data_IF_974845707477
#
_entry.id   IF_974845707477
#
_cell.length_a   1.000
_cell.length_b   1.000
_cell.length_c   1.000
_cell.angle_alpha   90.00
_cell.angle_beta   90.00
_cell.angle_gamma   90.00
#
_symmetry.space_group_name_H-M   'P 1'
#
loop_
_entity.id
_entity.type
_entity.pdbx_description
1 polymer ?
#
# COMPACT_ATOMS: atom_id res chain seq x y z
N UNK A 1 -17.75 -10.24 -12.59
CA UNK A 1 -18.43 -10.26 -10.96
C UNK A 1 -20.17 -10.56 -11.15
N UNK A 2 -20.78 -10.35 -12.14
CA UNK A 2 -21.92 -10.30 -12.17
C UNK A 2 -22.81 -11.57 -11.63
N UNK A 3 -21.79 -12.72 -11.50
CA UNK A 3 -22.47 -14.29 -11.06
C UNK A 3 -21.61 -14.45 -9.62
N UNK A 4 -21.51 -13.26 -9.22
CA UNK A 4 -20.60 -13.46 -7.82
C UNK A 4 -21.63 -13.84 -6.70
N UNK A 5 -21.68 -14.68 -6.18
CA UNK A 5 -22.45 -14.95 -4.87
C UNK A 5 -22.28 -13.72 -3.68
N UNK A 6 -20.66 -13.12 -3.83
CA UNK A 6 -20.08 -12.24 -2.94
C UNK A 6 -20.87 -10.75 -2.79
N UNK A 7 -21.41 -10.84 -1.84
CA UNK A 7 -21.75 -9.05 -1.17
C UNK A 7 -20.75 -7.58 -1.41
N UNK A 8 -19.73 -8.04 -0.73
CA UNK A 8 -18.90 -7.43 -1.22
C UNK A 8 -17.09 -7.79 -2.16
N UNK A 9 -16.98 -6.96 -3.11
CA UNK A 9 -15.75 -7.72 -3.78
C UNK A 9 -14.45 -6.58 -3.37
N UNK A 10 -13.50 -6.54 -3.20
CA UNK A 10 -12.44 -5.58 -2.78
C UNK A 10 -11.62 -5.94 -3.76
N UNK A 11 -11.01 -5.07 -4.33
CA UNK A 11 -9.74 -5.06 -5.18
C UNK A 11 -8.56 -3.85 -4.71
N UNK A 12 -7.33 -4.39 -5.19
CA UNK A 12 -6.10 -3.36 -4.93
C UNK A 12 -5.24 -2.30 -6.08
N UNK A 13 -5.05 -1.90 -6.03
CA UNK A 13 -4.27 -0.94 -7.11
C UNK A 13 -4.01 0.64 -6.56
N UNK A 14 -3.67 1.30 -7.63
CA UNK A 14 -3.22 2.80 -7.96
C UNK A 14 -4.72 3.44 -8.51
N UNK A 15 -6.01 2.75 -8.00
CA UNK A 15 -7.24 2.93 -8.68
C UNK A 15 -7.27 4.79 -8.44
N UNK A 16 -7.39 5.11 -8.03
CA UNK A 16 -7.32 6.73 -7.37
C UNK A 16 -6.93 7.60 -8.61
N UNK A 17 -5.62 7.37 -9.31
CA UNK A 17 -5.04 7.78 -10.45
C UNK A 17 -6.32 8.41 -11.42
N UNK A 18 -6.01 9.64 -12.29
CA UNK A 18 -6.96 10.00 -12.66
C UNK A 18 -7.70 9.49 -13.79
N UNK A 19 -6.84 8.55 -14.55
CA UNK A 19 -7.24 7.57 -15.82
C UNK A 19 -8.12 6.72 -15.37
N UNK A 20 -7.74 5.75 -14.07
CA UNK A 20 -8.69 5.11 -13.50
C UNK A 20 -9.69 5.25 -13.12
N UNK A 21 -9.38 6.26 -12.39
CA UNK A 21 -11.24 6.74 -11.74
C UNK A 21 -11.51 7.18 -12.59
N UNK A 22 -11.42 7.74 -13.84
CA UNK A 22 -12.45 7.92 -14.86
C UNK A 22 -13.11 6.65 -15.37
N UNK A 23 -11.92 5.80 -15.20
CA UNK A 23 -12.85 4.12 -16.39
C UNK A 23 -13.84 3.98 -15.06
N UNK A 24 -13.86 3.26 -14.14
CA UNK A 24 -14.36 3.22 -12.98
C UNK A 24 -15.62 3.71 -12.82
N UNK A 25 -15.63 5.72 -12.62
CA UNK A 25 -17.06 5.85 -13.21
C UNK A 25 -17.70 5.83 -14.35
N UNK A 26 -16.94 5.70 -15.51
CA UNK A 26 -17.78 5.01 -16.55
C UNK A 26 -18.31 3.86 -16.78
N UNK A 27 -17.71 2.47 -15.99
CA UNK A 27 -17.92 1.52 -16.62
C UNK A 27 -18.92 0.68 -14.93
N UNK A 28 -18.50 1.30 -13.86
CA UNK A 28 -19.45 0.69 -12.85
C UNK A 28 -20.77 1.89 -12.31
N UNK A 29 -21.64 1.02 -12.09
CA UNK A 29 -23.33 0.87 -12.03
C UNK A 29 -23.63 1.83 -10.85
N UNK A 30 -22.85 1.28 -10.18
CA UNK A 30 -23.05 1.40 -8.64
C UNK A 30 -22.12 2.61 -7.97
N UNK A 31 -22.11 2.83 -7.20
CA UNK A 31 -21.08 4.10 -6.14
C UNK A 31 -19.71 2.81 -6.07
N UNK A 32 -18.80 3.23 -6.14
CA UNK A 32 -17.53 2.21 -5.43
C UNK A 32 -17.48 3.47 -4.35
N UNK A 33 -16.56 2.57 -3.29
CA UNK A 33 -15.82 3.41 -2.27
C UNK A 33 -14.12 2.81 -2.66
N UNK A 34 -13.64 4.09 -1.92
CA UNK A 34 -12.26 3.77 -2.12
C UNK A 34 -11.08 4.31 -0.62
N UNK A 35 -10.47 2.81 -0.04
CA UNK A 35 -9.97 2.87 1.25
C UNK A 35 -8.56 3.33 0.52
N UNK A 36 -8.28 4.76 1.04
CA UNK A 36 -6.58 5.27 0.43
C UNK A 36 -6.19 4.77 1.96
N UNK A 37 -4.58 4.21 1.81
CA UNK A 37 -3.83 3.89 3.06
C UNK A 37 -2.49 5.23 2.66
N UNK A 38 -2.38 5.79 3.67
CA UNK A 38 -1.21 6.59 3.82
C UNK A 38 -0.17 6.50 4.71
N UNK A 39 0.99 6.27 4.57
CA UNK A 39 2.45 6.53 4.83
C UNK A 39 3.38 7.03 5.02
N UNK A 40 4.16 7.53 5.93
CA UNK A 40 5.19 8.05 5.64
C UNK A 40 6.03 8.12 4.57
N UNK A 41 6.50 8.23 3.27
CA UNK A 41 7.45 8.63 2.14
C UNK A 41 8.29 7.80 3.04
N UNK A 42 9.20 8.10 3.92
CA UNK A 42 10.32 7.65 3.79
C UNK A 42 10.50 6.14 4.52
N UNK A 43 9.06 5.62 4.82
CA UNK A 43 9.06 4.54 5.53
C UNK A 43 8.63 3.78 4.43
N UNK A 44 8.00 3.95 3.10
CA UNK A 44 8.05 3.45 2.06
C UNK A 44 9.08 3.59 1.14
N UNK A 45 10.11 4.52 0.93
CA UNK A 45 11.39 4.29 0.30
C UNK A 45 12.04 3.47 1.22
N UNK A 46 12.43 3.24 2.43
CA UNK A 46 12.93 2.22 3.33
C UNK A 46 12.34 0.33 3.19
N UNK A 47 11.27 0.69 2.90
CA UNK A 47 11.15 -0.79 2.14
C UNK A 47 11.04 -1.19 0.89
N UNK A 48 11.34 -0.42 -0.46
CA UNK A 48 11.76 -0.30 -1.27
C UNK A 48 12.99 -0.62 -1.25
N UNK A 49 13.80 0.01 -0.41
CA UNK A 49 15.65 -0.21 -0.51
C UNK A 49 15.69 -1.92 -0.03
N UNK A 50 15.10 -1.68 1.20
CA UNK A 50 14.57 -3.25 1.48
C UNK A 50 14.63 -4.45 0.76
N UNK A 51 14.02 -4.02 -0.17
CA UNK A 51 13.24 -5.64 -1.36
C UNK A 51 14.35 -5.26 -2.12
N UNK A 52 14.83 -4.47 -2.98
CA UNK A 52 15.92 -4.71 -3.68
C UNK A 52 16.85 -4.85 -3.17
N UNK A 53 17.88 -4.62 -1.97
CA UNK A 53 18.43 -5.22 -1.31
C UNK A 53 18.60 -6.51 -0.96
N UNK A 54 17.32 -7.24 -0.82
CA UNK A 54 17.39 -8.21 -0.42
C UNK A 54 17.31 -9.21 -1.62
N UNK A 55 16.64 -8.69 -2.44
CA UNK A 55 16.23 -9.76 -3.54
C UNK A 55 17.01 -9.47 -4.88
N UNK A 56 18.24 -9.95 -5.16
CA UNK A 56 18.98 -9.35 -6.18
C UNK A 56 18.20 -9.15 -7.82
N UNK A 57 17.30 -9.76 -8.19
CA UNK A 57 16.21 -9.84 -9.42
C UNK A 57 14.93 -9.11 -9.21
N UNK A 58 14.94 -8.24 -8.53
CA UNK A 58 13.91 -6.75 -7.57
C UNK A 58 14.48 -5.94 -9.18
N UNK A 59 12.85 -5.35 -9.59
CA UNK A 59 13.33 -4.13 -10.75
C UNK A 59 14.41 -3.33 -10.91
N UNK A 60 14.81 -2.75 -9.21
CA UNK A 60 15.83 -1.45 -9.81
C UNK A 60 17.07 -1.96 -9.90
N UNK A 61 17.19 -3.74 -9.86
CA UNK A 61 18.35 -4.00 -9.90
C UNK A 61 18.67 -4.46 -11.41
N UNK A 62 17.70 -4.21 -11.71
CA UNK A 62 17.54 -4.75 -13.61
C UNK A 62 18.01 -3.51 -14.41
N UNK A 63 18.19 -2.96 -14.05
CA UNK A 63 18.58 -1.41 -14.95
C UNK A 63 20.26 -1.08 -15.14
N UNK A 64 20.97 -1.27 -14.18
CA UNK A 64 22.32 -1.28 -14.46
C UNK A 64 22.65 -0.39 -13.00
N UNK A 65 21.54 0.30 -12.66
CA UNK A 65 21.77 1.26 -11.41
C UNK A 65 22.91 1.00 -10.50
N UNK A 66 23.93 1.43 -9.89
CA UNK A 66 24.73 1.18 -9.23
C UNK A 66 24.56 1.80 -7.39
N UNK A 67 23.61 2.41 -7.37
CA UNK A 67 23.93 3.67 -6.21
C UNK A 67 22.22 3.69 -5.70
N UNK A 68 21.89 3.26 -4.59
CA UNK A 68 20.83 3.69 -3.59
C UNK A 68 19.91 4.98 -4.09
N UNK A 69 20.44 5.94 -4.55
CA UNK A 69 20.18 7.22 -4.51
C UNK A 69 19.57 7.14 -6.18
N UNK A 70 20.45 6.27 -7.07
CA UNK A 70 19.42 5.91 -8.18
C UNK A 70 18.60 5.46 -8.64
N UNK A 71 18.43 3.99 -7.71
CA UNK A 71 17.30 3.00 -7.75
C UNK A 71 15.89 4.08 -6.68
N UNK A 72 16.14 5.30 -5.74
CA UNK A 72 14.78 5.50 -5.09
C UNK A 72 15.12 6.66 -6.22
N UNK A 73 15.69 7.30 -6.99
CA UNK A 73 15.21 8.57 -8.11
C UNK A 73 14.26 7.95 -9.03
N UNK A 74 14.99 6.22 -9.45
CA UNK A 74 13.61 5.93 -10.31
C UNK A 74 12.48 5.40 -9.78
N UNK A 75 12.35 5.06 -8.69
CA UNK A 75 10.84 4.60 -7.63
C UNK A 75 9.97 6.05 -8.02
N UNK A 76 10.77 7.10 -7.88
CA UNK A 76 10.23 8.75 -7.03
C UNK A 76 9.86 9.59 -8.55
N UNK A 77 10.71 8.53 -10.07
CA UNK A 77 10.03 9.68 -11.75
C UNK A 77 8.72 9.46 -11.69
N UNK A 78 8.58 10.12 -12.59
CA UNK A 78 6.86 10.37 -13.06
C UNK A 78 6.32 9.26 -13.26
N UNK A 79 6.99 7.96 -13.96
CA UNK A 79 6.15 6.74 -14.45
C UNK A 79 6.68 5.30 -12.97
N UNK A 80 7.23 5.98 -11.90
CA UNK A 80 7.58 5.19 -10.62
C UNK A 80 6.54 4.70 -10.29
N UNK A 81 6.30 3.64 -9.29
CA UNK A 81 5.67 2.74 -8.76
C UNK A 81 5.06 4.06 -7.45
N UNK A 82 6.04 4.34 -6.77
CA UNK A 82 5.39 5.56 -5.52
C UNK A 82 4.86 7.06 -5.88
N UNK A 83 5.66 7.34 -7.50
CA UNK A 83 5.23 8.60 -8.31
C UNK A 83 4.00 8.25 -8.64
N UNK A 84 3.41 7.50 -8.97
CA UNK A 84 1.93 6.84 -8.97
C UNK A 84 0.76 6.77 -7.89
N UNK A 85 1.67 6.41 -7.19
CA UNK A 85 0.67 6.40 -5.74
C UNK A 85 0.49 7.86 -5.05
N UNK A 86 1.52 8.67 -4.94
CA UNK A 86 1.26 9.89 -4.90
C UNK A 86 0.33 10.62 -5.92
N UNK A 87 0.43 10.31 -7.41
CA UNK A 87 -0.56 11.13 -7.87
C UNK A 87 -1.89 10.61 -7.76
N UNK A 88 -2.07 9.34 -7.74
CA UNK A 88 -3.62 8.64 -7.42
C UNK A 88 -3.99 9.05 -5.73
N UNK A 89 -3.29 9.49 -5.09
CA UNK A 89 -3.55 9.85 -3.18
C UNK A 89 -3.85 11.49 -3.95
N UNK A 90 -2.62 12.31 -4.07
CA UNK A 90 -3.44 13.57 -4.62
C UNK A 90 -4.60 13.61 -5.37
N UNK A 91 -4.81 12.68 -6.28
CA UNK A 91 -6.25 12.94 -7.32
C UNK A 91 -7.50 12.62 -6.30
N UNK A 92 -6.99 11.37 -5.14
CA UNK A 92 -8.36 11.04 -4.47
C UNK A 92 -8.82 12.55 -3.82
N UNK A 93 -8.15 12.86 -3.13
CA UNK A 93 -8.82 14.34 -2.79
C UNK A 93 -9.92 15.33 -3.53
N UNK A 94 -9.80 15.09 -4.69
CA UNK A 94 -11.27 15.10 -5.96
C UNK A 94 -12.13 14.96 -5.49
N UNK A 95 -12.23 13.51 -4.99
CA UNK A 95 -13.27 12.91 -4.74
C UNK A 95 -13.88 12.23 -3.24
N UNK A 96 -13.42 13.35 -2.39
CA UNK A 96 -13.32 12.80 -0.63
C UNK A 96 -14.52 12.38 -0.65
N UNK A 97 -15.95 12.61 -0.54
CA UNK A 97 -17.19 11.42 -0.58
C UNK A 97 -17.10 10.09 -1.07
N UNK A 98 -16.26 10.11 -1.75
CA UNK A 98 -15.49 8.41 -2.00
C UNK A 98 -14.72 7.68 -1.14
N UNK A 99 -13.98 8.22 -1.02
CA UNK A 99 -12.80 8.06 -0.42
C UNK A 99 -12.78 8.07 1.14
N UNK A 100 -12.04 7.21 1.93
CA UNK A 100 -11.27 7.18 3.15
C UNK A 100 -10.55 6.73 3.50
N UNK A 101 -9.75 7.60 4.16
CA UNK A 101 -8.33 8.05 4.34
C UNK A 101 -7.97 7.15 5.57
N UNK A 102 -6.67 6.55 5.49
CA UNK A 102 -6.26 5.45 6.62
C UNK A 102 -5.17 5.63 7.09
N UNK A 103 -4.32 6.28 7.73
CA UNK A 103 -3.18 6.63 8.36
C UNK A 103 -2.63 5.02 8.62
N UNK A 104 -1.30 4.88 8.79
CA UNK A 104 -0.66 3.34 8.46
C UNK A 104 -0.44 3.26 10.34
N UNK A 105 0.24 3.88 10.62
CA UNK A 105 0.26 4.47 11.91
C UNK A 105 -0.59 4.14 12.94
N UNK A 106 -1.64 5.35 12.65
CA UNK A 106 -3.26 5.01 13.03
C UNK A 106 -3.49 3.59 12.97
N UNK A 107 -3.41 2.96 12.06
CA UNK A 107 -3.98 1.39 11.85
C UNK A 107 -3.57 0.40 12.51
N UNK A 108 -1.94 0.50 12.73
CA UNK A 108 -1.58 -0.40 13.64
C UNK A 108 -1.24 -0.13 15.40
N UNK A 109 -1.74 1.13 15.44
CA UNK A 109 -1.65 1.26 16.60
C UNK A 109 -2.78 1.22 17.62
N UNK A 110 -4.01 1.62 17.10
CA UNK A 110 -5.67 1.43 17.00
C UNK A 110 -6.41 0.66 16.18
N UNK A 111 -6.36 -0.66 15.78
CA UNK A 111 -6.59 -1.36 14.72
C UNK A 111 -8.05 -1.65 14.96
N UNK A 112 -8.23 -1.84 15.71
CA UNK A 112 -9.68 -2.19 16.22
C UNK A 112 -10.89 -0.80 15.78
N UNK A 113 -10.51 0.18 16.17
CA UNK A 113 -11.02 1.91 16.19
C UNK A 113 -10.97 1.70 14.49
N UNK A 114 -9.74 1.84 13.83
CA UNK A 114 -9.88 2.21 12.53
C UNK A 114 -10.46 1.49 11.23
N UNK A 115 -10.22 -0.12 12.19
CA UNK A 115 -11.50 -1.04 11.23
C UNK A 115 -12.85 -0.75 11.38
N UNK A 116 -13.91 -0.18 12.66
CA UNK A 116 -14.71 0.18 12.98
C UNK A 116 -15.07 1.61 11.91
N UNK A 117 -14.25 2.47 11.29
CA UNK A 117 -14.19 3.28 10.99
C UNK A 117 -14.38 2.99 9.08
N UNK A 118 -13.30 1.83 8.67
CA UNK A 118 -13.59 1.47 7.50
C UNK A 118 -14.72 0.64 7.27
N UNK A 119 -15.48 -0.61 8.31
CA UNK A 119 -16.63 -0.32 8.30
C UNK A 119 -18.01 0.15 8.31
N UNK A 120 -17.70 1.07 8.83
CA UNK A 120 -18.78 2.37 8.61
C UNK A 120 -18.91 2.60 7.46
N UNK A 121 -17.56 3.65 7.27
CA UNK A 121 -17.20 3.55 5.87
C UNK A 121 -18.05 2.76 4.51
N UNK A 122 -17.93 1.87 4.79
CA UNK A 122 -18.26 0.92 3.41
C UNK A 122 -19.98 0.70 3.22
N UNK A 123 -20.41 0.92 4.74
CA UNK A 123 -21.73 0.50 5.21
C UNK A 123 -22.14 -0.82 5.55
N UNK A 124 -21.12 -1.45 5.96
CA UNK A 124 -21.21 -3.14 6.47
C UNK A 124 -21.37 -2.68 8.15
N UNK A 125 -21.73 -4.15 8.63
CA UNK A 125 -21.75 -4.39 10.10
C UNK A 125 -20.17 -4.74 10.19
N UNK A 126 -19.42 -4.43 11.56
CA UNK A 126 -18.37 -4.83 11.92
C UNK A 126 -17.81 -5.99 12.37
N UNK A 127 -16.97 -6.81 11.58
CA UNK A 127 -16.35 -8.11 12.21
C UNK A 127 -15.86 -7.97 13.07
N UNK A 128 -15.55 -8.81 13.99
CA UNK A 128 -14.83 -8.55 15.10
C UNK A 128 -13.42 -9.26 14.68
N UNK A 129 -12.62 -8.58 14.43
CA UNK A 129 -10.92 -8.93 14.09
C UNK A 129 -10.45 -9.27 15.08
N UNK A 130 -9.07 -10.21 15.29
CA UNK A 130 -8.75 -10.95 15.91
C UNK A 130 -6.83 -10.04 15.63
N UNK A 131 -6.94 -9.13 16.06
CA UNK A 131 -5.80 -8.25 16.17
C UNK A 131 -4.32 -8.20 17.31
N UNK A 132 -4.72 -9.58 18.03
CA UNK A 132 -3.30 -10.05 19.08
C UNK A 132 -2.44 -11.24 18.04
N UNK A 133 -4.16 -11.86 17.23
CA UNK A 133 -2.78 -13.12 16.73
C UNK A 133 -3.93 -12.70 15.10
N UNK A 134 -3.77 -12.14 14.42
CA UNK A 134 -4.60 -12.30 12.94
C UNK A 134 -4.79 -13.90 11.83
N UNK A 135 -3.87 -14.77 12.62
CA UNK A 135 -3.41 -15.46 11.57
C UNK A 135 -2.84 -15.49 10.77
N UNK A 136 -2.78 -16.86 9.83
CA UNK A 136 -1.99 -17.67 8.99
C UNK A 136 -2.77 -17.14 8.18
N UNK A 137 -2.26 -16.33 6.78
CA UNK A 137 -3.06 -16.02 5.40
C UNK A 137 -2.87 -16.93 4.74
N UNK A 138 -4.19 -17.80 3.84
CA UNK A 138 -3.95 -18.90 3.61
C UNK A 138 -4.70 -18.63 2.17
N UNK A 139 -4.39 -19.39 0.73
CA UNK A 139 -4.90 -19.06 0.07
C UNK A 139 -5.06 -20.56 -0.63
N UNK A 140 -6.49 -20.77 -0.99
CA UNK A 140 -6.30 -22.11 -1.20
C UNK A 140 -5.64 -23.42 -0.14
N UNK A 141 -5.32 -23.21 0.65
CA UNK A 141 -5.07 -24.18 1.88
C UNK A 141 -3.37 -23.77 2.09
N UNK A 142 -2.61 -23.01 1.28
CA UNK A 142 -1.30 -23.14 1.11
C UNK A 142 -0.81 -21.96 2.27
N UNK A 143 0.00 -21.27 2.84
CA UNK A 143 0.42 -20.08 3.26
C UNK A 143 1.10 -19.22 2.55
N UNK A 144 0.38 -18.03 2.50
CA UNK A 144 0.98 -17.17 1.50
C UNK A 144 2.72 -17.13 1.43
N UNK A 145 3.60 -16.70 0.42
CA UNK A 145 4.26 -17.05 0.12
C UNK A 145 5.03 -15.91 -1.56
N UNK A 146 5.67 -14.86 -1.00
CA UNK A 146 5.82 -14.29 -1.88
C UNK A 146 7.10 -14.60 -3.64
N UNK A 147 7.61 -15.48 -2.57
CA UNK A 147 8.53 -16.39 -3.70
C UNK A 147 8.04 -16.77 -4.93
N UNK A 148 6.72 -17.56 -4.49
CA UNK A 148 5.85 -18.22 -5.74
C UNK A 148 5.80 -17.51 -6.93
N UNK A 149 6.23 -15.88 -6.36
CA UNK A 149 5.56 -14.95 -7.96
C UNK A 149 7.22 -14.47 -8.00
N UNK A 150 8.41 -14.83 -7.70
CA UNK A 150 9.81 -14.41 -7.94
C UNK A 150 10.23 -13.48 -6.76
N UNK A 151 9.73 -12.53 -6.10
CA UNK A 151 10.17 -12.25 -5.17
C UNK A 151 9.76 -11.88 -3.51
N UNK A 152 10.27 -11.64 -2.66
CA UNK A 152 10.05 -11.56 -0.80
C UNK A 152 9.82 -10.22 -0.98
N UNK A 153 8.75 -9.92 -1.35
CA UNK A 153 8.50 -8.29 -1.61
C UNK A 153 7.76 -8.02 -0.18
N UNK A 154 6.67 -9.24 0.42
CA UNK A 154 5.96 -8.86 1.55
C UNK A 154 6.08 -10.27 2.71
N UNK A 155 6.89 -10.14 3.53
CA UNK A 155 6.75 -10.67 4.54
C UNK A 155 5.65 -10.21 5.29
N UNK A 156 4.89 -11.72 6.15
CA UNK A 156 3.79 -11.56 7.22
C UNK A 156 4.58 -11.94 8.52
N UNK A 157 4.42 -10.90 9.09
CA UNK A 157 4.62 -11.26 10.80
C UNK A 157 3.45 -11.84 11.42
N UNK A 158 4.10 -12.78 12.05
CA UNK A 158 3.25 -13.81 12.83
C UNK A 158 2.93 -12.82 14.39
N UNK A 159 1.57 -12.95 14.76
CA UNK A 159 1.32 -12.41 16.33
C UNK A 159 0.76 -10.92 16.39
N UNK A 160 0.53 -10.15 17.24
CA UNK A 160 0.01 -8.96 17.42
C UNK A 160 0.47 -7.87 16.06
N UNK A 161 -0.68 -7.06 15.73
CA UNK A 161 -0.09 -5.99 15.07
C UNK A 161 0.16 -4.73 15.47
N UNK A 162 1.30 -4.64 15.37
CA UNK A 162 2.31 -3.13 15.69
C UNK A 162 3.27 -2.71 14.36
N UNK A 163 3.16 -1.35 14.96
CA UNK A 163 4.53 -0.86 14.29
C UNK A 163 5.95 -1.53 13.85
N UNK A 164 6.32 -1.75 13.01
CA UNK A 164 7.58 -2.57 12.69
C UNK A 164 8.28 -1.48 11.99
N UNK A 165 9.71 -1.23 13.21
CA UNK A 165 10.62 -0.49 12.56
C UNK A 165 11.82 -1.13 11.40
N UNK A 166 11.48 -0.06 10.67
CA UNK A 166 12.51 -0.51 9.17
C UNK A 166 13.94 -0.06 9.41
N UNK A 167 14.85 -0.26 9.40
CA UNK A 167 16.76 0.01 9.89
C UNK A 167 16.87 0.43 8.30
N UNK A 168 16.51 0.19 7.37
CA UNK A 168 16.96 0.82 6.28
C UNK A 168 16.35 1.94 5.72
N UNK A 169 15.39 3.27 6.81
CA UNK A 169 15.19 4.33 7.20
C UNK A 169 16.82 4.86 7.14
N UNK A 170 17.26 4.56 7.79
CA UNK A 170 18.52 5.31 8.22
C UNK A 170 19.39 5.43 6.76
N UNK A 171 19.63 4.72 6.42
CA UNK A 171 20.27 3.99 4.83
C UNK A 171 19.65 4.87 3.75
N UNK A 172 18.74 5.69 4.44
CA UNK A 172 17.97 6.83 2.52
C UNK A 172 19.07 7.45 2.28
N UNK A 173 19.63 7.68 1.03
CA UNK A 173 20.47 9.13 0.87
C UNK A 173 19.89 10.54 1.19
N UNK A 174 20.95 10.78 1.48
CA UNK A 174 20.64 12.38 2.22
C UNK A 174 19.56 13.29 0.97
N UNK A 175 20.02 13.40 0.04
CA UNK A 175 19.70 13.86 -1.22
C UNK A 175 18.02 13.79 -1.59
N UNK A 176 17.78 12.19 -1.15
CA UNK A 176 16.48 11.55 -1.46
C UNK A 176 15.59 12.55 -0.32
N UNK A 177 16.15 12.56 1.13
CA UNK A 177 15.42 12.61 2.48
C UNK A 177 15.54 14.32 1.79
N UNK A 178 16.58 15.54 1.69
CA UNK A 178 15.97 16.42 0.94
C UNK A 178 15.23 16.64 -0.15
N UNK A 179 15.10 16.32 -0.76
CA UNK A 179 14.04 16.20 -1.98
C UNK A 179 12.81 16.20 -1.56
N UNK A 180 12.38 14.57 -1.08
CA UNK A 180 10.79 14.47 -0.96
C UNK A 180 10.81 13.96 0.92
N UNK A 181 11.59 14.38 1.67
CA UNK A 181 11.59 14.17 3.37
C UNK A 181 9.99 15.42 3.99
N UNK A 182 9.76 16.18 2.70
CA UNK A 182 8.92 17.28 2.95
C UNK A 182 7.02 16.71 2.69
N UNK A 183 6.80 15.85 2.48
CA UNK A 183 5.69 15.20 1.78
C UNK A 183 5.13 14.49 2.95
N UNK A 184 4.18 15.30 2.95
CA UNK A 184 3.42 14.62 4.60
C UNK A 184 2.07 14.13 4.02
N UNK A 185 1.31 13.17 4.78
CA UNK A 185 0.29 12.78 4.80
C UNK A 185 -0.62 12.88 5.88
#
# INVERSE_FOLDING_TARGET
>A
YKDWPQRIIIDRGPVTTPGNFKLMQKHFKRPFKCIVLLRDLMDVLASYMQWYTENPDAFPNRFGLQTDEEKLAMIMNKDGAVAKDLEAIKNSYNYKDMCHYVKYDDMVTNPEQEFRKIYQFIGEPYFNHNFENPGDVKVNGLSYDDKIVGSNMHKLFAGKVRKVYNPYIEKIPERIREKYGHIRF
#
